data_IF_480940513016
#
_entry.id   IF_480940513016
#
_cell.length_a   1.000
_cell.length_b   1.000
_cell.length_c   1.000
_cell.angle_alpha   90.00
_cell.angle_beta   90.00
_cell.angle_gamma   90.00
#
_symmetry.space_group_name_H-M   'P 1'
#
loop_
_entity.id
_entity.type
_entity.pdbx_description
1 polymer ?
#
# COMPACT_ATOMS: atom_id res chain seq x y z
N UNK A 1 5.34 -22.02 17.95
CA UNK A 1 6.09 -20.66 17.58
C UNK A 1 5.25 -18.90 17.80
N UNK A 2 5.57 -18.40 18.61
CA UNK A 2 5.09 -17.50 18.73
C UNK A 2 5.32 -16.25 17.90
N UNK A 3 4.97 -15.57 17.03
CA UNK A 3 5.11 -14.46 16.40
C UNK A 3 4.41 -13.52 16.67
N UNK A 4 5.21 -11.85 16.80
CA UNK A 4 4.98 -10.67 17.48
C UNK A 4 4.34 -10.29 15.69
N UNK A 5 3.42 -9.71 15.58
CA UNK A 5 2.38 -8.93 14.29
C UNK A 5 2.53 -7.46 14.80
N UNK A 6 2.42 -6.96 15.98
CA UNK A 6 2.68 -5.71 16.11
C UNK A 6 2.96 -5.67 17.89
N UNK A 7 3.64 -4.29 17.89
CA UNK A 7 3.75 -3.87 19.07
C UNK A 7 4.03 -2.09 19.01
N UNK A 8 2.81 -1.53 20.16
CA UNK A 8 2.56 -0.02 20.26
C UNK A 8 3.80 0.30 20.90
N UNK A 9 4.68 0.04 21.77
CA UNK A 9 5.55 0.61 22.31
C UNK A 9 6.58 0.35 21.66
N UNK A 10 6.53 -0.10 20.49
CA UNK A 10 8.04 0.19 19.28
C UNK A 10 7.79 1.28 18.32
N UNK A 11 6.18 1.23 18.31
CA UNK A 11 5.95 2.38 16.82
C UNK A 11 5.18 3.57 17.51
N UNK A 12 4.89 3.52 18.87
CA UNK A 12 4.36 4.53 18.93
C UNK A 12 3.30 5.70 18.45
N UNK A 13 2.37 4.76 18.20
CA UNK A 13 1.36 5.24 16.96
C UNK A 13 0.20 4.53 17.35
N UNK A 14 -1.17 5.72 17.97
CA UNK A 14 -2.25 4.94 17.83
C UNK A 14 -3.31 4.71 16.64
N UNK A 15 -3.62 3.37 16.29
CA UNK A 15 -4.15 2.82 15.52
C UNK A 15 -5.91 2.51 16.34
N UNK A 16 -6.72 2.80 15.35
CA UNK A 16 -7.78 2.88 15.34
C UNK A 16 -9.22 2.17 14.44
N UNK A 17 -8.38 1.50 13.60
CA UNK A 17 -9.22 0.77 12.63
C UNK A 17 -8.42 -0.28 12.24
N UNK A 18 -8.68 -1.82 12.29
CA UNK A 18 -7.70 -2.89 11.82
C UNK A 18 -8.84 -3.54 10.67
N UNK A 19 -8.64 -4.62 9.68
CA UNK A 19 -9.10 -5.33 8.84
C UNK A 19 -8.07 -6.33 8.26
N UNK A 20 -8.65 -7.28 7.79
CA UNK A 20 -7.72 -8.07 6.80
C UNK A 20 -8.46 -8.08 5.33
N UNK A 21 -7.18 -8.10 4.63
CA UNK A 21 -7.56 -8.74 3.10
C UNK A 21 -7.18 -10.11 2.59
N UNK A 22 -8.06 -10.44 1.78
CA UNK A 22 -7.66 -12.05 0.85
C UNK A 22 -8.04 -11.70 -0.39
N UNK A 23 -6.43 -11.59 -1.04
CA UNK A 23 -5.68 -11.92 -2.44
C UNK A 23 -5.44 -13.21 -2.66
N UNK A 24 -5.87 -13.79 -4.20
CA UNK A 24 -5.67 -14.72 -4.73
C UNK A 24 -4.15 -14.39 -5.34
N UNK A 25 -3.38 -15.26 -6.11
CA UNK A 25 -2.51 -14.93 -6.94
C UNK A 25 -2.59 -14.32 -7.99
N UNK A 26 -1.50 -13.77 -8.04
CA UNK A 26 -1.44 -12.38 -9.25
C UNK A 26 -2.14 -11.39 -9.28
N UNK A 27 -2.61 -11.47 -7.96
CA UNK A 27 -3.52 -9.49 -7.84
C UNK A 27 -3.10 -8.84 -7.46
N UNK A 28 -2.96 -7.86 -8.35
CA UNK A 28 -2.51 -6.51 -7.90
C UNK A 28 -3.65 -5.37 -6.95
N UNK A 29 -2.90 -4.67 -6.62
CA UNK A 29 -4.07 -3.56 -5.85
C UNK A 29 -3.35 -2.40 -5.30
N UNK A 30 -3.57 -0.99 -6.03
CA UNK A 30 -3.27 0.29 -5.36
C UNK A 30 -3.17 1.10 -6.92
N UNK A 31 -2.12 1.90 -7.18
CA UNK A 31 -1.62 2.42 -5.73
C UNK A 31 -2.63 3.21 -4.76
N UNK A 32 -3.40 3.16 -3.66
CA UNK A 32 -4.16 3.79 -2.79
C UNK A 32 -4.00 4.79 -2.11
N UNK A 33 -4.41 5.73 -1.71
CA UNK A 33 -4.47 6.65 -0.50
C UNK A 33 -5.50 7.99 -0.47
N UNK A 34 -5.81 7.96 0.38
CA UNK A 34 -6.83 8.95 1.44
C UNK A 34 -6.06 10.48 1.10
N UNK A 35 -6.91 11.76 0.29
CA UNK A 35 -5.94 12.98 -0.04
C UNK A 35 -6.64 13.70 1.56
N UNK A 36 -7.66 13.70 1.94
CA UNK A 36 -8.58 13.70 3.53
C UNK A 36 -8.48 12.46 4.61
N UNK A 37 -7.90 13.19 5.61
CA UNK A 37 -8.09 11.68 6.52
C UNK A 37 -7.06 10.66 6.42
N UNK A 38 -5.57 11.41 6.03
CA UNK A 38 -4.97 10.60 5.43
C UNK A 38 -4.47 9.59 6.35
N UNK A 39 -3.93 8.19 6.13
CA UNK A 39 -3.81 6.99 7.08
C UNK A 39 -2.70 6.54 6.70
N UNK A 40 -1.71 6.63 8.19
CA UNK A 40 -0.83 5.72 8.01
C UNK A 40 -1.22 4.09 8.48
N UNK A 41 -0.69 3.20 7.84
CA UNK A 41 -0.60 2.11 8.09
C UNK A 41 0.21 1.28 8.23
N UNK A 42 -0.39 -0.24 8.98
CA UNK A 42 0.64 -1.61 9.44
C UNK A 42 0.49 -2.71 8.86
N UNK A 43 1.00 -2.78 8.14
CA UNK A 43 0.77 -3.99 6.98
C UNK A 43 1.66 -5.47 7.92
N UNK A 44 1.00 -6.37 7.48
CA UNK A 44 1.70 -8.40 7.97
C UNK A 44 0.99 -8.52 7.42
N UNK A 45 1.82 -9.70 6.94
CA UNK A 45 0.91 -10.95 6.05
C UNK A 45 0.73 -11.84 6.88
N UNK A 46 -0.42 -12.32 7.26
CA UNK A 46 -0.76 -13.96 7.51
C UNK A 46 -0.54 -15.03 7.23
N UNK A 47 -0.69 -14.75 5.71
CA UNK A 47 -0.52 -16.01 4.87
C UNK A 47 0.03 -15.69 3.66
N UNK A 48 0.74 -16.66 2.66
CA UNK A 48 1.36 -16.08 1.42
C UNK A 48 2.14 -15.33 1.58
N UNK A 49 2.54 -14.77 0.33
CA UNK A 49 3.83 -13.72 0.00
C UNK A 49 3.17 -12.58 -0.67
N UNK A 50 3.74 -11.18 0.03
CA UNK A 50 3.37 -10.12 -1.68
C UNK A 50 4.65 -8.97 -1.96
N UNK A 51 4.87 -8.87 -2.73
CA UNK A 51 5.56 -7.55 -3.16
C UNK A 51 4.69 -6.29 -2.68
N UNK A 52 5.10 -5.49 -1.82
CA UNK A 52 4.40 -4.44 -1.23
C UNK A 52 5.25 -3.55 -1.58
N UNK A 53 4.92 -2.32 -2.09
CA UNK A 53 5.72 -1.25 -3.00
C UNK A 53 4.51 0.49 -2.70
N UNK A 54 5.72 0.96 -1.92
CA UNK A 54 4.95 1.94 -1.27
C UNK A 54 5.63 3.36 -2.59
N UNK A 55 4.59 4.42 -2.27
CA UNK A 55 5.44 5.85 -3.01
C UNK A 55 5.24 7.25 -2.08
N UNK A 56 5.86 7.56 -1.71
CA UNK A 56 6.14 9.19 -0.90
C UNK A 56 5.41 10.15 -2.08
N UNK A 57 4.10 10.39 -1.63
CA UNK A 57 3.06 11.82 -2.34
C UNK A 57 3.51 13.17 -1.30
N UNK A 58 3.86 13.03 -0.17
CA UNK A 58 3.94 14.25 0.08
C UNK A 58 4.81 15.61 -0.10
N UNK A 59 3.98 16.42 -0.16
CA UNK A 59 4.20 17.61 -0.73
C UNK A 59 5.67 18.37 -1.14
N UNK A 60 5.90 18.13 0.47
CA UNK A 60 7.21 19.03 0.38
C UNK A 60 8.40 17.67 0.79
N UNK A 61 8.00 16.55 0.43
CA UNK A 61 9.32 15.58 0.83
C UNK A 61 10.28 15.68 -0.26
N UNK A 62 11.77 15.33 0.24
CA UNK A 62 12.72 14.98 -0.50
C UNK A 62 12.89 13.93 -1.43
N UNK A 63 11.94 13.10 -0.74
CA UNK A 63 11.57 11.75 -1.63
C UNK A 63 10.48 11.86 -2.27
N UNK A 64 9.76 12.66 -2.46
CA UNK A 64 8.87 12.83 -3.37
C UNK A 64 8.63 12.21 -4.62
N UNK A 65 7.86 11.18 -4.69
CA UNK A 65 7.38 10.43 -5.81
C UNK A 65 8.63 9.14 -6.20
N UNK A 66 9.34 9.33 -5.37
CA UNK A 66 9.93 7.65 -5.50
C UNK A 66 9.26 6.71 -4.58
N UNK A 67 9.66 5.62 -5.05
CA UNK A 67 8.86 4.32 -4.18
C UNK A 67 9.92 3.30 -3.58
N UNK A 68 9.26 2.78 -3.05
CA UNK A 68 10.15 1.56 -2.17
C UNK A 68 9.43 0.49 -2.27
N UNK A 69 10.15 -0.75 -2.07
CA UNK A 69 9.32 -2.34 -2.45
C UNK A 69 10.19 -3.03 -1.40
N UNK A 70 9.36 -4.15 -1.36
CA UNK A 70 9.93 -4.85 0.08
C UNK A 70 8.83 -6.45 -0.15
N UNK A 71 9.61 -7.46 0.18
CA UNK A 71 8.68 -8.38 -0.06
C UNK A 71 8.60 -9.18 1.73
N UNK A 72 6.87 -9.14 1.74
CA UNK A 72 6.11 -9.38 2.50
C UNK A 72 5.54 -10.68 2.42
N UNK A 73 6.01 -11.23 3.89
CA UNK A 73 5.63 -12.98 3.60
C UNK A 73 5.18 -13.47 4.84
N UNK A 74 4.31 -14.72 5.36
CA UNK A 74 4.18 -15.43 6.38
C UNK A 74 5.71 -15.79 6.50
N UNK A 75 6.38 -16.25 6.05
CA UNK A 75 7.65 -16.96 6.59
C UNK A 75 9.06 -16.22 6.87
N UNK A 76 8.81 -14.60 6.56
CA UNK A 76 10.00 -13.79 6.98
C UNK A 76 9.39 -12.50 8.10
N UNK A 77 8.14 -12.98 8.15
CA UNK A 77 7.60 -12.09 9.13
C UNK A 77 8.24 -10.53 9.36
N UNK A 78 7.95 -10.09 8.65
CA UNK A 78 8.45 -9.06 8.43
C UNK A 78 7.10 -7.96 8.27
N UNK A 79 6.89 -7.21 8.86
CA UNK A 79 5.96 -5.66 8.92
C UNK A 79 6.00 -4.77 8.74
N UNK A 80 5.83 -3.76 7.97
CA UNK A 80 5.61 -2.87 7.46
C UNK A 80 4.78 -1.43 7.87
N UNK A 81 5.78 -0.64 8.04
CA UNK A 81 4.72 0.61 8.77
C UNK A 81 4.85 1.61 7.03
N UNK A 82 3.83 2.43 7.21
CA UNK A 82 3.81 2.94 6.28
C UNK A 82 3.07 4.84 6.50
N UNK A 83 3.86 6.01 6.50
CA UNK A 83 3.37 6.99 7.06
C UNK A 83 2.50 7.20 6.21
N UNK A 84 1.11 8.32 6.56
CA UNK A 84 0.09 9.22 6.27
C UNK A 84 1.13 9.47 5.07
N UNK A 85 0.63 10.23 3.71
CA UNK A 85 0.79 10.97 2.90
C UNK A 85 1.76 9.89 1.54
N UNK A 86 1.63 8.76 1.80
CA UNK A 86 2.07 7.83 1.09
C UNK A 86 0.92 6.81 0.33
N UNK A 87 1.27 6.45 -0.73
CA UNK A 87 0.16 5.57 -1.95
C UNK A 87 0.69 4.29 -1.71
N UNK A 88 -0.39 3.36 -1.32
CA UNK A 88 0.25 1.94 -1.33
C UNK A 88 -0.30 0.66 -2.34
N UNK A 89 0.03 0.07 -2.53
CA UNK A 89 -0.16 -1.21 -3.76
C UNK A 89 0.58 -2.23 -3.05
N UNK A 90 0.01 -3.59 -3.62
CA UNK A 90 1.01 -4.78 -3.32
C UNK A 90 0.65 -5.80 -4.23
N UNK A 91 1.38 -6.44 -4.22
CA UNK A 91 1.45 -7.68 -5.94
C UNK A 91 1.67 -9.43 -4.79
N UNK A 92 0.69 -10.05 -5.35
CA UNK A 92 0.10 -11.21 -4.18
C UNK A 92 0.57 -12.21 -5.20
N UNK A 93 1.93 -13.14 -4.33
CA UNK A 93 2.16 -14.32 -5.49
C UNK A 93 1.55 -15.61 -4.79
N UNK A 94 0.99 -16.16 -3.95
CA UNK A 94 0.85 -17.58 -3.62
C UNK A 94 -0.94 -17.58 -3.81
N UNK A 95 -1.27 -18.85 -4.13
CA UNK A 95 -2.96 -19.07 -4.07
C UNK A 95 -3.81 -18.15 -3.32
N UNK A 96 -3.54 -18.07 -2.33
CA UNK A 96 -4.01 -17.56 -0.95
C UNK A 96 -3.36 -16.49 -0.37
N UNK A 97 -3.45 -15.27 0.12
CA UNK A 97 -2.88 -14.19 0.30
C UNK A 97 -3.43 -13.53 1.39
N UNK A 98 -3.60 -13.69 2.88
CA UNK A 98 -3.93 -12.98 4.00
C UNK A 98 -3.30 -11.85 4.59
N UNK A 99 -3.44 -10.09 4.12
CA UNK A 99 -3.25 -9.31 4.26
C UNK A 99 -3.44 -8.59 5.43
N UNK A 100 -3.02 -8.25 6.60
CA UNK A 100 -3.46 -7.68 7.89
C UNK A 100 -3.22 -6.07 7.80
N UNK A 101 -4.15 -5.32 8.49
CA UNK A 101 -4.16 -3.77 8.20
C UNK A 101 -4.63 -3.72 9.93
N UNK A 102 -3.53 -2.15 9.80
CA UNK A 102 -4.10 -1.25 11.32
C UNK A 102 -3.61 -0.03 10.94
N UNK A 103 -4.79 1.03 10.80
CA UNK A 103 -4.87 2.42 10.53
C UNK A 103 -4.70 2.98 11.77
N UNK A 104 -4.32 4.19 11.56
CA UNK A 104 -4.39 5.06 12.68
C UNK A 104 -5.93 6.52 11.96
N UNK A 105 -6.16 6.10 10.98
CA UNK A 105 -7.74 6.75 10.66
C UNK A 105 -8.66 5.90 10.13
N UNK A 106 -10.08 6.11 10.26
CA UNK A 106 -10.91 5.33 9.57
C UNK A 106 -10.93 5.46 8.27
N UNK A 107 -11.25 4.62 7.06
CA UNK A 107 -11.98 4.30 5.89
C UNK A 107 -12.79 5.56 5.53
N UNK A 108 -12.55 6.19 4.49
CA UNK A 108 -13.60 7.31 4.21
C UNK A 108 -13.25 7.59 2.37
N UNK A 109 -14.21 6.39 1.91
CA UNK A 109 -14.53 6.32 0.28
C UNK A 109 -14.26 7.59 -0.54
N UNK A 110 -15.11 8.05 -0.14
CA UNK A 110 -15.46 9.53 -0.64
C UNK A 110 -13.83 10.37 -0.71
N UNK A 111 -12.78 9.89 0.06
CA UNK A 111 -11.62 10.77 -0.41
C UNK A 111 -10.44 9.67 -0.49
N UNK A 112 -11.14 8.97 -1.20
CA UNK A 112 -9.90 7.63 -1.47
C UNK A 112 -9.76 8.22 -3.53
N UNK A 113 -8.37 7.93 -3.11
CA UNK A 113 -8.00 7.96 -4.79
C UNK A 113 -6.40 7.06 -5.39
N UNK A 114 -6.35 7.53 -5.67
CA UNK A 114 -4.77 6.40 -6.39
C UNK A 114 -3.57 7.38 -7.47
N UNK A 115 -3.05 6.61 -7.81
CA UNK A 115 -1.88 6.52 -8.79
C UNK A 115 -1.72 4.94 -9.61
N UNK A 116 -2.52 5.16 -10.58
CA UNK A 116 -2.05 3.83 -11.49
C UNK A 116 -0.86 3.21 -11.61
N UNK A 117 -0.77 1.69 -11.68
CA UNK A 117 0.52 0.90 -10.81
C UNK A 117 1.39 0.40 -12.17
N UNK A 118 1.37 1.50 -13.53
CA UNK A 118 2.12 1.10 -14.37
C UNK A 118 2.29 2.83 -14.87
N UNK A 119 2.41 3.81 -13.94
CA UNK A 119 2.82 4.94 -13.94
C UNK A 119 4.13 5.27 -14.62
N UNK A 120 4.73 5.84 -15.87
CA UNK A 120 5.73 5.53 -16.46
C UNK A 120 6.96 6.39 -15.86
N UNK A 121 6.54 7.43 -14.79
CA UNK A 121 7.71 7.93 -14.02
C UNK A 121 7.94 7.50 -12.86
N UNK A 122 7.23 6.26 -12.50
CA UNK A 122 7.26 5.57 -11.15
C UNK A 122 8.58 4.37 -11.62
N UNK A 123 8.66 3.90 -13.01
CA UNK A 123 9.70 2.79 -13.34
C UNK A 123 9.08 1.92 -12.46
N UNK A 124 8.33 1.19 -12.03
CA UNK A 124 8.37 0.21 -11.06
C UNK A 124 8.44 -1.52 -11.86
N UNK A 125 9.09 -1.98 -11.69
CA UNK A 125 9.13 -3.67 -12.44
C UNK A 125 8.18 -4.33 -11.51
N UNK A 126 7.32 -4.64 -11.70
CA UNK A 126 6.06 -5.47 -11.30
C UNK A 126 6.72 -6.77 -11.60
N UNK A 127 6.10 -8.16 -11.38
CA UNK A 127 6.46 -9.44 -11.62
C UNK A 127 5.89 -9.85 -12.85
N UNK A 128 6.71 -9.85 -14.36
CA UNK A 128 6.37 -10.80 -15.47
C UNK A 128 5.38 -11.55 -15.61
N UNK A 129 4.37 -11.49 -15.09
CA UNK A 129 3.11 -12.53 -14.93
C UNK A 129 1.92 -11.90 -15.21
N UNK A 130 0.70 -12.32 -16.17
CA UNK A 130 -0.45 -12.18 -15.85
C UNK A 130 -1.75 -11.34 -14.86
N UNK A 131 -1.43 -10.15 -14.66
CA UNK A 131 -1.86 -9.35 -13.19
C UNK A 131 -3.31 -9.39 -13.24
N UNK A 132 -3.93 -9.96 -12.63
CA UNK A 132 -5.31 -9.50 -12.67
C UNK A 132 -5.58 -8.06 -11.33
N UNK A 133 -6.40 -7.16 -12.15
CA UNK A 133 -6.14 -5.66 -11.95
C UNK A 133 -7.68 -5.62 -11.72
N UNK A 134 -8.42 -4.85 -10.91
CA UNK A 134 -9.67 -4.29 -10.54
C UNK A 134 -9.92 -3.34 -11.59
N UNK A 135 -10.92 -2.78 -12.21
CA UNK A 135 -11.46 -1.98 -13.36
C UNK A 135 -11.40 -0.67 -12.67
N UNK A 136 -11.41 -0.51 -11.17
CA UNK A 136 -11.20 0.90 -10.82
C UNK A 136 -9.27 1.00 -10.39
N UNK A 137 -8.67 0.17 -10.50
CA UNK A 137 -7.48 0.40 -10.19
C UNK A 137 -6.58 0.50 -11.68
N UNK A 138 -7.30 0.08 -12.70
CA UNK A 138 -6.95 0.49 -14.30
C UNK A 138 -7.18 2.19 -14.37
N UNK A 139 -8.13 2.51 -13.74
CA UNK A 139 -8.60 3.62 -14.36
C UNK A 139 -7.83 5.00 -13.27
N UNK A 140 -6.86 4.72 -12.28
CA UNK A 140 -6.56 5.70 -11.32
C UNK A 140 -5.24 6.60 -12.16
N UNK A 141 -5.68 7.47 -11.63
CA UNK A 141 -5.09 8.89 -12.51
C UNK A 141 -3.01 8.69 -12.10
N UNK A 142 -2.23 8.98 -13.24
CA UNK A 142 -1.27 9.21 -13.50
C UNK A 142 -0.58 9.83 -12.14
N UNK A 143 0.85 9.77 -11.96
CA UNK A 143 1.47 10.65 -11.02
C UNK A 143 1.64 12.24 -11.69
N UNK A 144 1.56 12.58 -12.58
CA UNK A 144 1.41 14.01 -13.72
C UNK A 144 0.51 14.31 -13.05
N UNK A 145 -0.35 13.62 -13.40
CA UNK A 145 -1.82 14.38 -12.53
C UNK A 145 -2.60 14.85 -11.75
N UNK A 146 -1.90 13.61 -10.98
CA UNK A 146 -2.13 13.93 -9.26
C UNK A 146 -1.21 15.22 -9.10
N UNK A 147 0.15 15.55 -9.43
CA UNK A 147 1.07 16.69 -9.03
C UNK A 147 -0.08 18.11 -9.50
N UNK A 148 -0.34 18.05 -10.36
CA UNK A 148 -0.92 18.98 -10.69
C UNK A 148 -2.48 19.49 -10.40
N UNK A 149 -3.59 18.26 -9.57
CA UNK A 149 -4.71 18.45 -9.29
C UNK A 149 -4.16 18.65 -7.79
N UNK A 150 -3.82 17.75 -7.28
CA UNK A 150 -3.43 17.88 -5.60
C UNK A 150 -2.48 18.12 -4.63
N UNK A 151 -1.44 18.34 -5.84
CA UNK A 151 -0.28 18.93 -5.65
C UNK A 151 0.58 18.49 -4.58
N UNK A 152 0.28 17.08 -4.06
CA UNK A 152 1.01 16.76 -2.88
C UNK A 152 -0.23 16.14 -1.77
N UNK A 153 0.70 15.19 -0.72
CA UNK A 153 -0.71 15.17 0.03
C UNK A 153 0.19 15.71 2.01
#
# INVERSE_FOLDING_TARGET
NLRETFNDKKLKKKFVFEYCTTSKKNVLRGFHFQYKYQQSKYVSVLKGKILDVVIDLRKNSKTFGKTFKILLSQSNAISLFIPAGFGHAYYSFERENIIYYKLNNYYQPRFESGIIYNDLDLKISWPKRRMKISKKDKNLMTLNTFKKTLKGL
#
